data_IF_349887012888
#
_entry.id   IF_349887012888
#
_cell.length_a   1.000
_cell.length_b   1.000
_cell.length_c   1.000
_cell.angle_alpha   90.00
_cell.angle_beta   90.00
_cell.angle_gamma   90.00
#
_symmetry.space_group_name_H-M   'P 1'
#
loop_
_entity.id
_entity.type
_entity.pdbx_description
1 polymer ?
#
# COMPACT_ATOMS: atom_id res chain seq x y z
N UNK A 1 -29.61 3.30 -9.28
CA UNK A 1 -29.54 2.24 -9.43
C UNK A 1 -27.98 1.67 -9.91
N UNK A 2 -27.46 0.67 -8.89
CA UNK A 2 -26.45 -0.13 -9.31
C UNK A 2 -25.52 -0.08 -10.23
N UNK A 3 -24.60 0.06 -10.91
CA UNK A 3 -24.25 0.06 -12.25
C UNK A 3 -23.87 -1.33 -12.13
N UNK A 4 -24.21 -2.50 -13.19
CA UNK A 4 -24.13 -3.56 -12.91
C UNK A 4 -23.16 -4.49 -13.10
N UNK A 5 -21.79 -3.58 -13.84
CA UNK A 5 -20.36 -3.56 -13.65
C UNK A 5 -19.73 -3.74 -12.96
N UNK A 6 -20.39 -2.65 -11.71
CA UNK A 6 -19.64 -2.29 -10.77
C UNK A 6 -18.84 -3.63 -9.69
N UNK A 7 -17.94 -4.17 -9.73
CA UNK A 7 -18.01 -5.39 -8.61
C UNK A 7 -17.06 -5.07 -7.24
N UNK A 8 -16.60 -3.95 -6.93
CA UNK A 8 -16.19 -3.29 -5.65
C UNK A 8 -16.14 -2.08 -5.70
N UNK A 9 -16.31 -1.21 -4.29
CA UNK A 9 -16.45 -0.15 -4.54
C UNK A 9 -15.87 -0.13 -3.36
N UNK A 10 -14.40 0.65 -3.14
CA UNK A 10 -13.34 0.79 -2.08
C UNK A 10 -13.31 2.59 -1.70
N UNK A 11 -12.38 2.47 -0.98
CA UNK A 11 -12.17 3.82 0.24
C UNK A 11 -11.74 4.58 -1.37
N UNK A 12 -10.35 4.28 -1.79
CA UNK A 12 -9.62 4.94 -2.89
C UNK A 12 -10.26 4.76 -4.18
N UNK A 13 -10.94 3.96 -4.72
CA UNK A 13 -10.78 2.97 -6.32
C UNK A 13 -12.30 2.33 -6.11
N UNK A 14 -13.20 2.19 -7.35
CA UNK A 14 -14.04 1.43 -7.56
C UNK A 14 -13.29 0.53 -8.50
N UNK A 15 -13.91 -0.51 -8.94
CA UNK A 15 -13.53 -1.98 -9.90
C UNK A 15 -14.86 -2.07 -10.50
N UNK A 16 -14.74 -2.22 -12.13
CA UNK A 16 -15.48 -2.31 -12.79
C UNK A 16 -14.88 -3.70 -13.58
N UNK A 17 -16.37 -4.59 -14.15
CA UNK A 17 -15.86 -5.59 -15.24
C UNK A 17 -16.03 -4.83 -16.46
N UNK A 18 -14.97 -5.62 -17.51
CA UNK A 18 -15.05 -4.48 -18.74
C UNK A 18 -15.45 -5.75 -19.51
N UNK A 19 -17.19 -5.86 -19.62
CA UNK A 19 -17.38 -6.60 -20.66
C UNK A 19 -17.88 -6.76 -21.89
N UNK A 20 -17.28 -5.80 -22.52
CA UNK A 20 -16.79 -5.34 -24.04
C UNK A 20 -15.85 -4.62 -24.70
N UNK A 21 -15.37 -4.46 -25.78
CA UNK A 21 -14.41 -3.65 -26.69
C UNK A 21 -13.10 -4.22 -26.16
N UNK A 22 -11.73 -4.09 -26.59
CA UNK A 22 -10.45 -3.85 -26.21
C UNK A 22 -9.92 -5.41 -25.47
N UNK A 23 -10.80 -4.57 -24.24
CA UNK A 23 -10.10 -5.22 -22.78
C UNK A 23 -11.43 -5.89 -22.18
N UNK A 24 -12.15 -6.47 -22.77
CA UNK A 24 -12.96 -7.37 -22.90
C UNK A 24 -12.63 -8.67 -21.58
N UNK A 25 -13.08 -8.61 -20.37
CA UNK A 25 -12.76 -9.79 -19.90
C UNK A 25 -11.60 -9.21 -18.75
N UNK A 26 -11.38 -7.87 -19.05
CA UNK A 26 -10.12 -7.30 -17.82
C UNK A 26 -10.80 -6.61 -16.65
N UNK A 27 -10.26 -6.23 -15.31
CA UNK A 27 -11.13 -4.74 -14.94
C UNK A 27 -10.49 -3.88 -15.18
N UNK A 28 -11.09 -2.63 -14.65
CA UNK A 28 -11.03 -1.48 -14.38
C UNK A 28 -10.96 -0.89 -13.35
N UNK A 29 -9.74 -0.36 -12.77
CA UNK A 29 -9.75 0.35 -11.59
C UNK A 29 -9.99 1.93 -11.77
N UNK A 30 -11.48 2.42 -11.36
CA UNK A 30 -11.61 4.07 -11.44
C UNK A 30 -11.06 4.24 -10.13
N UNK A 31 -9.78 5.28 -10.28
CA UNK A 31 -9.58 5.90 -9.11
C UNK A 31 -10.21 7.09 -8.42
N UNK A 32 -10.44 7.74 -7.37
CA UNK A 32 -11.80 8.85 -6.94
C UNK A 32 -10.02 9.27 -6.12
N UNK A 33 -11.13 10.80 -6.03
CA UNK A 33 -10.98 11.68 -5.27
C UNK A 33 -11.32 11.85 -3.82
N UNK A 34 -11.66 11.17 -3.72
CA UNK A 34 -12.13 10.08 -1.93
C UNK A 34 -10.72 10.58 -1.40
N UNK A 35 -10.63 11.11 -0.09
CA UNK A 35 -9.70 11.02 1.04
C UNK A 35 -9.69 10.86 2.51
N UNK A 36 -9.24 9.93 3.01
CA UNK A 36 -9.21 9.28 3.82
C UNK A 36 -8.83 10.10 5.17
N UNK A 37 -8.90 9.70 6.24
CA UNK A 37 -8.80 10.99 7.48
C UNK A 37 -9.60 11.06 8.96
N UNK A 38 -9.66 11.76 9.14
CA UNK A 38 -10.11 12.37 10.83
C UNK A 38 -10.47 13.92 11.04
N UNK A 39 -11.57 13.69 11.63
CA UNK A 39 -12.18 14.95 11.81
C UNK A 39 -11.42 15.03 13.14
N UNK A 40 -10.87 17.05 12.98
CA UNK A 40 -10.03 17.48 14.05
C UNK A 40 -11.33 19.38 13.78
N UNK A 41 -11.78 19.45 15.50
CA UNK A 41 -12.45 20.60 15.68
C UNK A 41 -13.46 21.27 14.70
N UNK A 42 -14.18 19.79 13.89
CA UNK A 42 -14.94 20.41 12.65
C UNK A 42 -14.29 19.99 11.81
N UNK A 43 -13.10 19.84 11.19
CA UNK A 43 -12.80 20.23 10.09
C UNK A 43 -11.88 18.89 9.66
N UNK A 44 -12.03 18.21 8.50
CA UNK A 44 -11.24 17.55 7.76
C UNK A 44 -9.39 17.62 7.88
N UNK A 45 -8.99 16.23 8.27
CA UNK A 45 -7.95 16.45 8.71
C UNK A 45 -6.94 14.79 7.71
N UNK A 46 -6.87 14.96 6.70
CA UNK A 46 -6.38 14.46 5.14
C UNK A 46 -4.97 13.80 5.78
N UNK A 47 -5.65 12.13 6.37
CA UNK A 47 -4.11 11.16 6.47
C UNK A 47 -4.49 9.77 6.13
N UNK A 48 -3.42 9.42 5.20
CA UNK A 48 -3.92 8.09 4.33
C UNK A 48 -3.66 6.99 5.52
N UNK A 49 -3.29 6.90 6.76
CA UNK A 49 -3.32 5.83 7.64
C UNK A 49 -3.99 5.73 8.36
N UNK A 50 -5.73 6.37 8.13
CA UNK A 50 -6.98 6.86 8.53
C UNK A 50 -7.88 5.57 7.54
N UNK A 51 -8.84 5.03 8.18
CA UNK A 51 -9.91 3.84 6.95
C UNK A 51 -10.68 4.98 7.10
N UNK A 52 -11.24 6.06 7.60
CA UNK A 52 -12.28 6.25 7.17
C UNK A 52 -12.47 7.60 5.94
N UNK A 53 -13.25 7.84 5.02
CA UNK A 53 -13.13 8.93 3.89
C UNK A 53 -13.82 9.84 4.70
N UNK A 54 -13.41 11.63 4.46
CA UNK A 54 -13.65 12.29 5.48
C UNK A 54 -13.96 13.63 4.74
N UNK A 55 -13.42 13.10 2.98
CA UNK A 55 -14.23 14.62 2.23
C UNK A 55 -12.96 13.73 0.96
N UNK A 56 -13.21 15.37 0.03
CA UNK A 56 -12.48 15.07 -1.66
C UNK A 56 -11.28 15.87 -1.27
N UNK A 57 -9.67 15.69 -2.33
CA UNK A 57 -9.17 16.39 -2.55
C UNK A 57 -9.27 16.18 -4.05
N UNK A 58 -9.43 17.63 -4.96
CA UNK A 58 -9.88 17.36 -6.18
C UNK A 58 -8.48 16.93 -6.93
N UNK A 59 -8.52 15.96 -7.93
CA UNK A 59 -8.08 15.60 -8.29
C UNK A 59 -6.70 14.55 -7.99
N UNK A 60 -6.40 14.39 -7.00
CA UNK A 60 -6.30 13.09 -6.06
C UNK A 60 -6.20 11.94 -7.04
N UNK A 61 -7.44 11.23 -7.80
CA UNK A 61 -7.68 10.41 -8.13
C UNK A 61 -6.83 9.89 -9.14
N UNK A 62 -6.97 10.77 -10.10
CA UNK A 62 -5.61 11.08 -11.58
C UNK A 62 -4.03 10.98 -10.88
N UNK A 63 -3.87 11.96 -9.99
CA UNK A 63 -2.46 11.66 -9.59
C UNK A 63 -2.13 10.25 -9.18
N UNK A 64 -2.93 9.81 -8.23
CA UNK A 64 -2.76 8.21 -7.99
C UNK A 64 -2.51 7.24 -8.88
N UNK A 65 -3.46 7.56 -9.94
CA UNK A 65 -3.28 6.69 -11.06
C UNK A 65 -1.78 6.56 -12.00
N UNK A 66 -2.07 8.14 -12.05
CA UNK A 66 -0.59 7.99 -13.15
C UNK A 66 0.52 7.59 -12.21
N UNK A 67 0.74 8.02 -10.69
CA UNK A 67 1.86 7.61 -10.27
C UNK A 67 1.88 5.84 -10.45
N UNK A 68 0.67 5.37 -10.59
CA UNK A 68 0.30 3.77 -10.07
C UNK A 68 1.04 3.09 -11.51
N UNK A 69 0.68 3.83 -12.80
CA UNK A 69 0.78 4.08 -13.84
C UNK A 69 2.84 3.66 -14.15
N UNK A 70 2.95 5.11 -13.39
CA UNK A 70 4.91 5.21 -13.78
C UNK A 70 5.34 4.10 -13.36
N UNK A 71 5.00 3.31 -11.71
CA UNK A 71 5.50 2.48 -11.39
C UNK A 71 5.56 0.96 -11.63
N UNK A 72 3.96 0.56 -12.75
CA UNK A 72 3.71 -0.61 -13.01
C UNK A 72 4.91 -0.61 -13.90
N UNK A 73 4.78 0.20 -14.84
CA UNK A 73 5.78 0.29 -16.18
C UNK A 73 7.37 0.04 -16.00
N UNK A 74 7.64 1.07 -15.03
CA UNK A 74 8.92 0.65 -14.35
C UNK A 74 9.19 -0.45 -13.91
N UNK A 75 8.08 -1.39 -12.97
CA UNK A 75 7.94 -3.11 -12.09
C UNK A 75 8.42 -3.93 -13.89
N UNK A 76 7.59 -3.51 -14.58
CA UNK A 76 7.64 -4.53 -16.20
C UNK A 76 8.91 -4.15 -16.84
N UNK A 77 10.05 -3.41 -16.78
CA UNK A 77 10.83 -3.14 -17.68
C UNK A 77 11.90 -3.79 -16.49
N UNK A 78 11.65 -3.60 -15.41
CA UNK A 78 12.75 -4.33 -14.59
C UNK A 78 12.22 -6.08 -14.22
N UNK A 79 11.06 -6.69 -15.09
CA UNK A 79 10.59 -7.97 -14.97
C UNK A 79 10.26 -8.64 -13.63
N UNK A 80 9.38 -7.63 -13.11
CA UNK A 80 8.43 -7.63 -12.30
C UNK A 80 7.01 -8.14 -12.52
N UNK A 81 6.43 -9.58 -12.12
CA UNK A 81 5.28 -9.39 -12.46
C UNK A 81 3.96 -8.69 -11.74
N UNK A 82 3.00 -7.81 -12.43
CA UNK A 82 2.06 -7.00 -12.09
C UNK A 82 0.70 -8.06 -12.86
N UNK A 83 -0.40 -7.04 -11.93
CA UNK A 83 -1.78 -7.39 -12.56
C UNK A 83 -2.15 -6.35 -13.89
N UNK A 84 -1.03 -5.28 -14.06
CA UNK A 84 -0.75 -4.20 -14.80
C UNK A 84 -1.10 -4.26 -16.08
N UNK A 85 -2.17 -3.52 -17.20
CA UNK A 85 -1.98 -3.88 -18.42
C UNK A 85 -2.25 -2.60 -19.36
N UNK A 86 -2.60 -1.86 -18.80
CA UNK A 86 -2.78 -0.50 -19.60
C UNK A 86 -3.51 1.10 -18.81
N UNK A 87 -3.42 2.53 -19.18
CA UNK A 87 -4.25 3.54 -18.41
C UNK A 87 -4.68 3.96 -19.40
N UNK A 88 -6.07 3.81 -19.53
CA UNK A 88 -6.91 4.43 -20.22
C UNK A 88 -7.42 5.89 -20.27
N UNK A 89 -7.12 6.49 -19.09
CA UNK A 89 -7.58 7.99 -18.58
C UNK A 89 -6.72 8.20 -17.71
N UNK A 90 -7.19 9.71 -17.14
CA UNK A 90 -6.37 9.99 -16.24
C UNK A 90 -6.18 9.38 -14.93
N UNK A 91 -7.39 9.06 -14.66
CA UNK A 91 -7.67 8.47 -13.22
C UNK A 91 -8.64 6.65 -13.56
N UNK A 92 -8.00 6.06 -14.71
CA UNK A 92 -8.55 5.04 -15.13
C UNK A 92 -7.54 4.18 -15.38
N UNK A 93 -7.39 3.01 -14.98
CA UNK A 93 -6.41 2.09 -15.22
C UNK A 93 -7.49 0.74 -15.62
N UNK A 94 -6.38 -0.36 -16.99
CA UNK A 94 -6.96 -1.55 -17.13
C UNK A 94 -6.52 -2.54 -16.11
N UNK A 95 -6.71 -3.31 -15.72
CA UNK A 95 -5.62 -4.72 -15.09
C UNK A 95 -6.37 -5.96 -15.46
N UNK A 96 -5.37 -7.03 -15.18
CA UNK A 96 -5.56 -8.63 -14.65
C UNK A 96 -6.94 -8.45 -13.91
N UNK A 97 -7.67 -9.39 -13.97
CA UNK A 97 -8.31 -10.01 -12.98
C UNK A 97 -7.61 -10.96 -12.43
N UNK A 98 -7.47 -10.17 -10.81
CA UNK A 98 -6.97 -10.96 -9.78
C UNK A 98 -7.56 -10.58 -8.79
N UNK A 99 -7.13 -12.25 -7.83
CA UNK A 99 -8.09 -12.78 -6.62
C UNK A 99 -6.26 -12.58 -5.32
N UNK A 100 -6.72 -11.71 -4.66
CA UNK A 100 -6.11 -11.11 -3.56
C UNK A 100 -5.59 -12.46 -2.28
N UNK A 101 -4.11 -12.62 -1.64
CA UNK A 101 -4.00 -13.09 -1.29
C UNK A 101 -5.12 -13.86 0.22
N UNK A 102 -5.61 -14.55 0.02
CA UNK A 102 -7.42 -14.92 1.00
C UNK A 102 -7.47 -16.00 1.40
N UNK A 103 -8.13 -16.46 2.43
CA UNK A 103 -8.29 -17.64 2.83
C UNK A 103 -9.99 -17.66 3.15
N UNK A 104 -10.88 -18.73 2.50
CA UNK A 104 -12.46 -19.03 3.11
C UNK A 104 -12.42 -19.15 4.53
N UNK A 105 -13.35 -18.90 5.28
CA UNK A 105 -13.98 -19.37 6.43
C UNK A 105 -13.91 -20.74 7.01
N UNK A 106 -13.04 -21.29 7.66
CA UNK A 106 -13.53 -23.00 7.96
C UNK A 106 -14.32 -23.04 8.81
N UNK A 107 -14.81 -22.48 9.79
CA UNK A 107 -15.88 -22.86 10.66
C UNK A 107 -16.75 -21.92 10.75
N UNK A 108 -17.86 -21.25 9.54
CA UNK A 108 -18.48 -20.52 9.55
C UNK A 108 -19.87 -20.66 10.51
N UNK A 109 -20.24 -21.99 11.00
CA UNK A 109 -21.57 -22.23 12.14
C UNK A 109 -20.68 -21.92 13.64
N UNK A 110 -19.44 -21.26 14.03
CA UNK A 110 -19.16 -20.14 15.02
C UNK A 110 -19.25 -18.86 15.02
N UNK A 111 -20.24 -18.39 16.22
CA UNK A 111 -20.33 -16.64 16.01
C UNK A 111 -19.19 -15.87 16.13
N UNK A 112 -19.00 -15.22 14.74
CA UNK A 112 -17.62 -14.34 15.17
C UNK A 112 -16.97 -14.88 13.98
N UNK A 113 -17.06 -16.11 13.12
CA UNK A 113 -15.98 -16.92 12.22
C UNK A 113 -16.09 -15.65 11.07
N UNK A 114 -14.84 -15.67 10.22
CA UNK A 114 -15.13 -14.50 9.12
C UNK A 114 -14.25 -14.83 8.32
N UNK A 115 -13.79 -14.78 6.93
CA UNK A 115 -12.34 -15.10 5.71
C UNK A 115 -11.41 -13.84 6.15
N UNK A 116 -10.11 -14.29 5.44
CA UNK A 116 -9.70 -13.86 5.45
C UNK A 116 -9.55 -13.39 3.67
N UNK A 117 -9.94 -11.64 3.98
CA UNK A 117 -10.33 -11.35 2.31
C UNK A 117 -8.99 -11.01 1.76
N UNK A 118 -8.15 -10.61 2.21
CA UNK A 118 -6.79 -9.91 1.64
C UNK A 118 -5.95 -9.63 2.84
N UNK A 119 -4.53 -9.50 2.13
CA UNK A 119 -3.34 -9.50 2.84
C UNK A 119 -2.70 -7.81 2.60
N UNK A 120 -2.24 -7.15 3.34
CA UNK A 120 -0.91 -6.13 2.73
C UNK A 120 -0.10 -5.94 3.75
N UNK A 121 1.08 -6.53 2.52
CA UNK A 121 2.49 -6.54 3.09
C UNK A 121 3.06 -5.22 3.35
N UNK A 122 3.34 -4.64 4.72
CA UNK A 122 3.98 -3.43 4.61
C UNK A 122 5.82 -3.77 4.49
N UNK A 123 6.44 -3.13 3.65
CA UNK A 123 7.65 -3.50 3.96
C UNK A 123 8.78 -1.64 4.29
N UNK A 124 9.40 -1.78 5.75
CA UNK A 124 10.02 -0.79 6.24
C UNK A 124 11.46 -0.81 6.01
N UNK A 125 11.68 0.70 5.53
CA UNK A 125 13.12 1.29 5.75
C UNK A 125 13.29 2.03 6.92
N UNK A 126 12.71 2.42 7.50
CA UNK A 126 12.64 3.30 8.98
C UNK A 126 11.47 3.41 9.52
N UNK A 127 12.01 3.25 11.00
CA UNK A 127 11.09 2.61 12.46
C UNK A 127 9.93 4.04 12.27
N UNK A 128 8.48 3.96 11.40
CA UNK A 128 8.08 4.85 11.96
C UNK A 128 6.47 4.22 12.58
N UNK A 129 5.41 5.06 12.37
CA UNK A 129 4.06 4.77 12.23
C UNK A 129 3.99 3.83 13.32
N UNK A 130 2.61 2.55 12.67
CA UNK A 130 2.28 2.00 13.00
C UNK A 130 3.33 0.88 14.01
N UNK A 131 4.81 0.81 13.33
CA UNK A 131 5.71 -0.11 13.50
C UNK A 131 6.65 0.77 15.21
N UNK A 132 6.69 2.02 14.89
CA UNK A 132 6.90 2.69 16.17
C UNK A 132 6.07 2.53 17.15
N UNK A 133 5.22 2.47 17.32
CA UNK A 133 3.78 2.78 18.01
C UNK A 133 4.05 1.61 18.71
N UNK A 134 4.30 0.27 18.46
CA UNK A 134 4.30 -1.30 18.61
C UNK A 134 5.45 -1.16 19.77
N UNK A 135 6.58 -0.38 19.24
CA UNK A 135 7.90 -1.01 19.58
C UNK A 135 8.25 0.05 20.71
N UNK A 136 8.19 0.75 21.37
CA UNK A 136 8.91 1.67 23.01
C UNK A 136 10.25 1.33 23.04
N UNK A 137 10.99 0.38 23.04
CA UNK A 137 12.57 0.48 22.23
C UNK A 137 13.37 1.04 21.40
N UNK A 138 12.52 1.24 20.55
CA UNK A 138 13.25 1.91 19.01
C UNK A 138 13.40 3.09 18.68
N UNK A 139 14.68 3.32 18.44
CA UNK A 139 14.79 4.57 18.21
C UNK A 139 14.11 5.38 16.90
N UNK A 140 13.28 6.44 17.09
CA UNK A 140 12.69 7.11 15.61
C UNK A 140 13.27 6.87 14.25
N UNK A 141 12.55 6.86 13.35
CA UNK A 141 13.23 6.45 11.75
C UNK A 141 14.75 5.33 11.82
N UNK A 142 15.02 4.15 12.71
CA UNK A 142 16.09 3.48 12.84
C UNK A 142 15.67 2.60 11.45
N UNK A 143 16.86 2.57 11.04
CA UNK A 143 16.76 1.89 9.81
C UNK A 143 16.24 0.40 10.43
N UNK A 144 15.51 0.05 9.99
CA UNK A 144 15.20 -1.57 9.31
C UNK A 144 14.65 -1.67 8.16
N UNK A 145 15.34 -1.68 7.00
CA UNK A 145 15.10 -1.80 5.97
C UNK A 145 14.74 -3.81 5.18
N UNK A 146 15.18 -4.09 6.66
CA UNK A 146 14.86 -5.81 6.38
C UNK A 146 13.45 -6.48 6.79
N UNK A 147 12.67 -5.93 7.17
CA UNK A 147 11.22 -5.64 7.98
C UNK A 147 10.42 -5.62 6.66
N UNK A 148 9.50 -6.86 6.88
CA UNK A 148 8.52 -6.72 6.20
C UNK A 148 7.35 -7.54 7.38
N UNK A 149 5.86 -6.81 7.28
CA UNK A 149 5.22 -7.33 7.79
C UNK A 149 3.86 -7.81 7.03
N UNK A 150 2.87 -8.65 7.39
CA UNK A 150 1.83 -9.05 6.60
C UNK A 150 0.25 -8.26 7.70
N UNK A 151 -0.56 -7.74 7.09
CA UNK A 151 -1.42 -7.46 7.52
C UNK A 151 -2.74 -7.54 7.06
N UNK A 152 -3.62 -8.00 8.00
CA UNK A 152 -4.94 -8.26 7.64
C UNK A 152 -5.94 -7.01 6.94
N UNK A 153 -6.63 -7.06 5.97
CA UNK A 153 -7.37 -5.69 4.97
C UNK A 153 -8.79 -6.07 5.68
N UNK A 154 -8.95 -5.12 7.06
CA UNK A 154 -10.61 -5.07 7.55
C UNK A 154 -10.64 -3.95 7.80
N UNK A 155 -11.88 -3.69 9.15
CA UNK A 155 -12.50 -2.61 10.06
C UNK A 155 -11.25 -1.95 10.82
N UNK A 156 -10.48 -2.91 10.85
CA UNK A 156 -8.60 -2.60 11.86
C UNK A 156 -8.12 -3.98 11.17
N UNK A 157 -6.86 -3.48 10.42
CA UNK A 157 -5.83 -4.06 10.02
C UNK A 157 -4.92 -4.95 11.37
N UNK A 158 -5.18 -6.12 11.30
CA UNK A 158 -4.56 -7.01 12.03
C UNK A 158 -3.49 -7.33 11.93
N UNK A 159 -2.24 -7.00 12.14
CA UNK A 159 -0.78 -7.70 12.17
C UNK A 159 -0.87 -9.29 12.07
N UNK A 160 -0.79 -9.99 11.63
CA UNK A 160 -0.26 -11.33 11.23
C UNK A 160 0.73 -12.29 11.07
N UNK A 161 1.77 -12.71 12.36
CA UNK A 161 3.05 -13.35 11.71
C UNK A 161 3.15 -13.79 10.44
N UNK A 162 4.14 -14.10 9.82
CA UNK A 162 4.34 -15.32 8.51
C UNK A 162 4.25 -16.60 9.43
N UNK A 163 4.53 -16.97 10.24
CA UNK A 163 4.09 -18.23 10.96
C UNK A 163 2.80 -18.64 11.62
N UNK A 164 2.41 -17.49 11.42
CA UNK A 164 0.69 -17.74 11.70
C UNK A 164 -0.45 -17.83 10.74
N UNK A 165 0.74 -17.28 9.39
CA UNK A 165 -0.31 -17.34 7.90
C UNK A 165 -0.15 -18.80 7.95
N UNK A 166 0.99 -19.30 8.01
CA UNK A 166 1.45 -21.11 7.95
C UNK A 166 0.28 -21.54 8.30
N UNK A 167 1.05 -21.62 9.71
CA UNK A 167 -0.18 -22.64 10.37
C UNK A 167 -1.27 -22.45 10.73
N UNK A 168 -2.08 -21.82 9.88
CA UNK A 168 -3.53 -21.00 9.50
C UNK A 168 -3.50 -21.74 8.30
N UNK A 169 -2.81 -22.22 7.54
CA UNK A 169 -2.82 -22.39 5.79
C UNK A 169 -3.73 -21.26 4.97
N UNK A 170 -3.13 -20.05 5.12
CA UNK A 170 -3.59 -18.74 4.55
C UNK A 170 -2.53 -18.93 3.42
N UNK A 171 -1.27 -19.17 3.81
CA UNK A 171 -0.32 -19.27 2.72
C UNK A 171 0.19 -20.41 3.34
N UNK A 172 1.05 -21.01 2.44
CA UNK A 172 2.36 -22.47 2.68
C UNK A 172 3.87 -21.58 2.33
N UNK A 173 4.66 -22.10 3.13
CA UNK A 173 6.12 -21.28 3.38
C UNK A 173 6.23 -21.15 2.09
N UNK A 174 6.51 -21.73 0.90
CA UNK A 174 7.20 -21.40 -0.46
C UNK A 174 5.99 -20.03 -1.15
N UNK A 175 4.90 -19.92 -0.69
CA UNK A 175 4.57 -18.21 -0.70
C UNK A 175 4.51 -17.24 0.07
N UNK A 176 4.98 -17.25 1.63
CA UNK A 176 5.49 -16.69 1.98
C UNK A 176 6.53 -16.33 1.64
N UNK A 177 7.80 -17.20 1.47
CA UNK A 177 9.21 -16.99 0.77
C UNK A 177 8.86 -15.86 -0.52
N UNK A 178 8.16 -16.43 -1.69
CA UNK A 178 8.26 -15.81 -2.76
C UNK A 178 7.63 -14.37 -2.32
N UNK A 179 6.81 -14.38 -1.39
CA UNK A 179 5.99 -12.60 -1.65
C UNK A 179 7.04 -11.71 -0.49
N UNK A 180 7.76 -12.54 0.67
CA UNK A 180 8.62 -11.02 0.88
C UNK A 180 9.60 -11.36 0.02
N UNK A 181 10.26 -12.20 -0.83
CA UNK A 181 10.95 -11.88 -1.81
C UNK A 181 10.74 -10.92 -3.20
N UNK A 182 9.41 -11.16 -3.44
CA UNK A 182 8.19 -10.09 -4.33
C UNK A 182 8.56 -8.49 -3.88
N UNK A 183 8.18 -8.68 -2.46
CA UNK A 183 7.83 -7.13 -2.00
C UNK A 183 9.13 -6.44 -1.51
N UNK A 184 10.22 -7.07 -1.16
CA UNK A 184 11.71 -6.60 -0.96
C UNK A 184 12.64 -6.08 -2.30
N UNK A 185 12.02 -7.04 -3.49
CA UNK A 185 12.44 -6.65 -4.73
C UNK A 185 11.80 -5.16 -5.40
N UNK A 186 10.39 -4.56 -5.10
CA UNK A 186 9.76 -4.00 -6.03
C UNK A 186 9.94 -2.88 -4.57
N UNK A 187 10.02 -2.92 -3.60
CA UNK A 187 10.99 -2.09 -2.28
C UNK A 187 11.76 -1.26 -2.81
N UNK A 188 12.87 -2.24 -3.44
CA UNK A 188 14.06 -1.62 -3.81
C UNK A 188 13.97 -0.88 -5.05
N UNK A 189 13.51 -1.48 -5.72
CA UNK A 189 13.33 -0.59 -7.10
C UNK A 189 12.31 0.62 -6.82
N UNK A 190 11.67 0.84 -5.84
CA UNK A 190 10.72 1.63 -5.73
C UNK A 190 11.31 2.77 -4.92
N UNK A 191 12.20 2.71 -3.94
CA UNK A 191 13.50 3.09 -3.27
C UNK A 191 14.38 3.72 -3.68
N UNK A 192 15.25 2.93 -4.52
CA UNK A 192 15.67 3.74 -5.85
C UNK A 192 15.76 4.92 -6.67
N UNK A 193 14.11 4.52 -7.09
CA UNK A 193 13.55 5.80 -8.05
C UNK A 193 13.44 6.71 -7.27
N UNK A 194 13.02 6.64 -5.77
CA UNK A 194 12.83 8.32 -4.93
C UNK A 194 14.38 8.78 -5.08
N UNK A 195 14.87 7.38 -4.48
CA UNK A 195 16.67 7.93 -4.36
C UNK A 195 17.39 9.16 -5.29
N UNK A 196 17.02 8.20 -6.62
CA UNK A 196 17.33 8.96 -7.25
C UNK A 196 16.91 10.59 -8.06
N UNK A 197 16.09 11.03 -6.86
CA UNK A 197 15.26 12.21 -6.91
C UNK A 197 15.33 13.36 -5.96
N UNK A 198 16.37 12.78 -5.13
CA UNK A 198 16.93 13.07 -3.47
C UNK A 198 15.46 12.98 -2.58
N UNK A 199 14.80 11.80 -2.60
CA UNK A 199 13.82 11.59 -1.71
C UNK A 199 13.81 10.07 -0.90
N UNK A 200 13.21 10.09 0.32
CA UNK A 200 13.68 9.08 1.14
C UNK A 200 12.39 8.34 1.27
N UNK A 201 12.07 6.74 0.85
CA UNK A 201 11.54 6.15 1.28
C UNK A 201 11.28 5.48 2.52
N UNK A 202 10.59 5.71 3.57
CA UNK A 202 10.56 5.41 4.51
C UNK A 202 9.99 4.14 5.21
N UNK A 203 8.75 3.49 4.22
CA UNK A 203 7.51 2.45 4.44
C UNK A 203 6.52 3.02 3.21
N UNK A 204 6.25 1.63 2.87
CA UNK A 204 5.03 1.74 2.15
C UNK A 204 4.16 0.05 1.85
N UNK A 205 3.36 0.13 1.56
CA UNK A 205 2.15 -1.12 1.03
C UNK A 205 2.18 -1.54 0.24
N UNK A 206 2.07 -3.15 -0.30
CA UNK A 206 1.51 -3.60 -1.54
C UNK A 206 0.55 -4.16 -0.92
N UNK A 207 -0.32 -4.43 -2.20
CA UNK A 207 -1.28 -5.81 -1.75
C UNK A 207 -0.71 -7.05 -3.05
N UNK A 208 -0.68 -8.16 -2.75
CA UNK A 208 -0.50 -9.34 -3.33
C UNK A 208 -1.89 -10.13 -4.19
N UNK A 209 -1.36 -10.94 -4.81
CA UNK A 209 -2.59 -11.80 -5.42
C UNK A 209 -2.32 -12.62 -6.54
N UNK A 210 -2.98 -13.43 -6.80
CA UNK A 210 -2.70 -15.04 -8.41
C UNK A 210 -4.05 -13.80 -9.11
N UNK A 211 -3.02 -13.83 -10.37
CA UNK A 211 -4.03 -13.60 -11.28
C UNK A 211 -5.27 -14.64 -11.96
N UNK A 212 -6.62 -14.46 -12.00
CA UNK A 212 -7.44 -15.71 -11.95
C UNK A 212 -7.43 -16.51 -13.40
N UNK A 213 -6.43 -16.01 -14.48
CA UNK A 213 -6.71 -16.89 -15.53
C UNK A 213 -5.10 -17.38 -15.75
N UNK A 214 -3.88 -16.80 -14.63
CA UNK A 214 -2.63 -16.82 -14.46
C UNK A 214 -2.06 -18.64 -14.11
N UNK A 215 -0.91 -18.47 -14.08
CA UNK A 215 -0.08 -19.88 -13.94
C UNK A 215 0.03 -20.16 -12.34
N UNK A 216 -1.02 -19.44 -11.69
CA UNK A 216 -1.00 -19.82 -10.20
C UNK A 216 0.04 -18.40 -9.26
N UNK A 217 0.66 -18.30 -10.22
CA UNK A 217 2.13 -17.33 -9.30
C UNK A 217 1.31 -16.41 -8.81
N UNK A 218 2.14 -15.65 -7.17
CA UNK A 218 2.00 -14.44 -6.61
C UNK A 218 2.60 -13.18 -7.54
N UNK A 219 1.80 -12.15 -7.55
CA UNK A 219 2.04 -10.73 -8.25
C UNK A 219 1.85 -9.35 -7.73
N UNK A 220 2.14 -8.61 -8.01
CA UNK A 220 1.51 -7.36 -7.14
C UNK A 220 0.25 -6.90 -7.75
N UNK A 221 -0.48 -6.48 -7.08
CA UNK A 221 -1.98 -5.89 -7.33
C UNK A 221 -1.78 -4.71 -6.94
N UNK A 222 -3.13 -4.14 -6.93
CA UNK A 222 -4.27 -2.73 -6.50
C UNK A 222 -2.85 -2.01 -7.12
N UNK A 223 -1.94 -1.10 -6.79
CA UNK A 223 -1.75 0.41 -6.74
C UNK A 223 -0.01 0.55 -6.16
N UNK A 224 0.47 1.61 -6.75
CA UNK A 224 1.55 1.83 -6.33
C UNK A 224 1.89 3.84 -5.92
N UNK A 225 1.22 4.23 -5.29
CA UNK A 225 0.57 5.64 -5.06
C UNK A 225 0.97 6.09 -3.85
N UNK A 226 0.98 7.57 -3.51
CA UNK A 226 1.41 8.48 -2.62
C UNK A 226 0.36 8.13 -1.33
N UNK A 227 -0.60 7.52 -1.73
CA UNK A 227 -1.80 7.06 -0.60
C UNK A 227 -1.15 5.79 -0.14
N UNK A 228 -0.19 5.04 -0.53
CA UNK A 228 0.69 3.88 0.00
C UNK A 228 2.15 3.77 0.64
N UNK A 229 2.59 5.11 0.11
CA UNK A 229 4.09 5.17 0.51
C UNK A 229 4.13 6.46 1.62
N UNK A 230 5.25 6.42 2.35
CA UNK A 230 5.43 7.87 3.03
C UNK A 230 6.67 7.85 2.45
N UNK A 231 6.66 9.02 2.13
CA UNK A 231 7.94 9.38 1.40
C UNK A 231 8.66 10.95 1.71
N UNK A 232 9.91 11.12 2.83
CA UNK A 232 10.22 12.17 3.02
C UNK A 232 11.31 13.21 2.02
N UNK A 233 11.46 14.44 1.85
CA UNK A 233 12.45 14.99 1.27
C UNK A 233 13.48 14.98 2.27
N UNK A 234 14.47 14.93 1.83
CA UNK A 234 16.33 14.87 2.10
C UNK A 234 16.74 13.20 3.03
N UNK A 235 17.35 12.56 2.93
CA UNK A 235 18.26 10.94 3.35
C UNK A 235 19.36 11.50 3.58
N UNK A 236 19.98 11.44 4.76
CA UNK A 236 21.55 11.15 5.23
C UNK A 236 21.91 10.37 6.12
N UNK A 237 22.06 8.91 5.10
CA UNK A 237 22.57 7.73 6.20
C UNK A 237 23.87 7.66 6.47
N UNK A 238 23.63 7.67 7.90
CA UNK A 238 25.23 6.59 8.04
C UNK A 238 25.42 5.51 8.13
N UNK A 239 27.21 5.04 8.46
CA UNK A 239 27.13 3.61 7.89
C UNK A 239 26.07 2.37 8.17
N UNK A 240 25.87 2.66 9.15
CA UNK A 240 24.47 2.16 9.68
C UNK A 240 23.05 1.73 9.18
N UNK A 241 23.52 2.63 7.36
CA UNK A 241 22.05 3.18 7.03
C UNK A 241 20.77 4.25 7.84
N UNK A 242 21.11 4.12 8.63
CA UNK A 242 19.85 5.45 9.77
C UNK A 242 20.15 6.62 9.39
N UNK A 243 18.66 7.77 8.74
CA UNK A 243 18.83 8.66 8.75
C UNK A 243 19.74 9.60 9.72
N UNK A 244 20.66 9.99 9.39
CA UNK A 244 21.39 11.64 10.52
C UNK A 244 20.15 12.75 10.38
N UNK A 245 19.15 12.95 10.04
CA UNK A 245 17.66 13.87 9.99
C UNK A 245 16.97 13.70 10.54
N UNK A 246 17.13 12.47 10.94
CA UNK A 246 15.77 12.02 12.09
C UNK A 246 15.30 13.17 12.79
N UNK A 247 16.26 13.85 13.97
CA UNK A 247 15.74 14.70 15.12
C UNK A 247 14.97 15.65 14.59
N UNK A 248 15.26 16.05 13.21
CA UNK A 248 14.58 17.17 12.54
C UNK A 248 12.82 17.00 11.94
N UNK A 249 13.32 15.57 11.50
CA UNK A 249 12.46 14.97 10.50
C UNK A 249 11.02 14.59 11.76
N UNK A 250 10.97 13.63 12.27
CA UNK A 250 10.22 12.77 13.25
C UNK A 250 10.10 13.35 14.55
N UNK A 251 8.42 13.59 14.50
CA UNK A 251 8.23 14.01 15.70
C UNK A 251 7.07 13.26 16.29
N UNK A 252 7.54 13.50 17.95
CA UNK A 252 6.69 12.06 18.60
C UNK A 252 6.00 12.27 19.55
N UNK A 253 4.81 12.18 19.78
CA UNK A 253 4.10 12.23 21.63
C UNK A 253 3.81 11.59 22.12
N UNK A 254 3.40 11.61 22.89
CA UNK A 254 2.85 11.13 24.15
C UNK A 254 1.98 11.78 25.53
N UNK A 255 0.79 11.08 25.26
CA UNK A 255 -0.42 11.38 26.16
C UNK A 255 -1.78 10.59 26.03
N UNK A 256 -1.72 10.03 27.42
CA UNK A 256 -2.90 9.33 27.75
C UNK A 256 -2.63 7.74 27.29
N UNK A 257 -0.95 7.44 27.59
CA UNK A 257 -0.97 5.93 27.03
C UNK A 257 -0.80 5.68 25.69
N UNK A 258 -1.10 6.42 24.82
CA UNK A 258 -0.85 6.63 23.31
C UNK A 258 0.57 7.34 22.96
N UNK A 259 1.10 6.20 22.59
CA UNK A 259 2.63 7.09 21.12
C UNK A 259 2.18 7.37 19.96
N UNK A 260 2.80 8.55 19.58
CA UNK A 260 2.23 9.27 17.97
C UNK A 260 3.56 9.20 17.41
N UNK A 261 3.43 9.25 16.55
CA UNK A 261 4.82 9.57 15.36
C UNK A 261 4.44 10.61 14.03
N UNK A 262 4.85 11.65 13.82
CA UNK A 262 4.87 12.04 12.46
C UNK A 262 5.70 12.44 11.77
N UNK A 263 6.14 12.30 10.58
CA UNK A 263 7.18 12.74 9.85
C UNK A 263 6.74 14.64 9.19
N UNK A 264 7.54 15.26 9.57
CA UNK A 264 7.67 16.22 9.17
C UNK A 264 7.71 17.34 7.81
N UNK A 265 8.95 16.13 7.20
CA UNK A 265 9.42 16.37 5.94
C UNK A 265 8.97 15.18 4.99
N UNK A 266 7.47 14.98 5.14
CA UNK A 266 6.83 13.94 4.33
C UNK A 266 6.31 14.45 2.89
N UNK A 267 6.20 14.74 1.91
CA UNK A 267 6.04 15.00 1.06
C UNK A 267 4.61 14.71 0.60
N UNK A 268 3.52 15.70 0.07
CA UNK A 268 2.32 15.79 -0.21
C UNK A 268 2.22 15.01 -1.52
N UNK A 269 0.92 14.32 -1.85
CA UNK A 269 0.58 13.50 -2.52
C UNK A 269 0.69 14.90 -3.97
N UNK A 270 0.33 16.06 -3.71
CA UNK A 270 0.14 17.08 -5.21
C UNK A 270 1.62 17.02 -5.52
N UNK A 271 3.12 17.43 -4.74
CA UNK A 271 4.28 17.80 -5.05
C UNK A 271 5.17 16.49 -5.89
N UNK A 272 4.32 15.12 -5.69
CA UNK A 272 5.26 14.08 -6.46
C UNK A 272 5.10 14.38 -7.96
N UNK A 273 3.58 15.24 -8.20
CA UNK A 273 3.73 15.81 -9.44
C UNK A 273 4.38 16.14 -10.10
N UNK A 274 5.15 17.16 -10.17
CA UNK A 274 5.94 18.19 -10.23
C UNK A 274 7.84 16.98 -10.48
N UNK A 275 7.66 16.04 -9.64
CA UNK A 275 8.53 15.04 -9.43
C UNK A 275 8.74 14.22 -10.82
N UNK A 276 7.79 13.57 -10.68
CA UNK A 276 7.79 12.34 -11.52
C UNK A 276 6.51 12.38 -12.97
N UNK A 277 5.98 13.48 -13.35
CA UNK A 277 5.35 13.52 -13.98
C UNK A 277 5.14 14.47 -15.04
#
# INVERSE_FOLDING_TARGET
MADPKLIYSGKSKNVYHLTEGPYAGKYRLVFKDDATGYIENGKAVFDPGYDTVVGEIPGKGAIACRFATYFFKLLKEKGVPSHYIDTIKDNEMVVEPAIPLNMAVESPEFPGSAPLLNLEFTWRNNATGSFWRRYPFVRPCKNIHKVVEAWTKGDTDILITMEALEETGAMNSDEITQSIALVKRIAEIVSQEFTSKNLHVIDGKFELGRLKYGDGKIVIIDEISPDVLRVCRGYSPDPEGNCKLYGQCAVTNYSDGKRTIKNRNQIPAADFVDIFL
#
